data_IF_837630105533
#
_entry.id   IF_837630105533
#
_cell.length_a   1.000
_cell.length_b   1.000
_cell.length_c   1.000
_cell.angle_alpha   90.00
_cell.angle_beta   90.00
_cell.angle_gamma   90.00
#
_symmetry.space_group_name_H-M   'P 1'
#
loop_
_entity.id
_entity.type
_entity.pdbx_description
1 polymer ?
#
# COMPACT_ATOMS: atom_id res chain seq x y z
N UNK A 1 2.29 -16.57 -1.50
CA UNK A 1 2.61 -15.13 -0.96
C UNK A 1 1.62 -14.49 -0.85
N UNK A 2 1.06 -13.43 -0.30
CA UNK A 2 -0.28 -13.24 -0.34
C UNK A 2 -0.75 -12.31 -1.73
N UNK A 3 -1.43 -12.57 -1.77
CA UNK A 3 -2.08 -11.57 -3.10
C UNK A 3 -2.58 -10.19 -2.63
N UNK A 4 -2.28 -8.86 -3.54
CA UNK A 4 -2.14 -7.91 -3.63
C UNK A 4 -3.44 -7.81 -4.35
N UNK A 5 -4.66 -6.89 -4.02
CA UNK A 5 -5.00 -6.08 -5.01
C UNK A 5 -5.62 -4.62 -4.48
N UNK A 6 -5.60 -4.15 -5.89
CA UNK A 6 -5.04 -2.56 -6.15
C UNK A 6 -6.68 -1.66 -6.25
N UNK A 7 -7.12 -0.76 -5.57
CA UNK A 7 -8.27 0.19 -6.39
C UNK A 7 -7.73 0.55 -7.23
N UNK A 8 -8.99 1.10 -7.88
CA UNK A 8 -8.27 1.86 -9.63
C UNK A 8 -7.55 3.31 -9.08
N UNK A 9 -8.21 4.26 -7.80
CA UNK A 9 -7.31 4.94 -7.80
C UNK A 9 -6.03 4.69 -6.68
N UNK A 10 -5.96 3.66 -6.29
CA UNK A 10 -4.44 2.97 -6.04
C UNK A 10 -3.04 2.64 -7.05
N UNK A 11 -3.98 2.34 -8.94
CA UNK A 11 -3.27 2.03 -9.71
C UNK A 11 -3.52 3.28 -10.53
N UNK A 12 -3.91 3.89 -10.42
CA UNK A 12 -4.10 5.45 -11.00
C UNK A 12 -2.34 5.85 -10.40
N UNK A 13 -2.31 6.21 -9.29
CA UNK A 13 -1.79 7.14 -8.43
C UNK A 13 -0.48 6.30 -8.83
N UNK A 14 -0.29 4.84 -8.23
CA UNK A 14 1.03 3.89 -9.02
C UNK A 14 1.25 4.56 -10.39
N UNK A 15 0.63 4.58 -11.26
CA UNK A 15 1.50 4.91 -13.13
C UNK A 15 1.90 6.49 -12.88
N UNK A 16 1.07 7.28 -12.08
CA UNK A 16 1.75 8.64 -12.23
C UNK A 16 2.73 9.19 -11.46
N UNK A 17 3.01 8.44 -10.36
CA UNK A 17 4.14 8.27 -9.37
C UNK A 17 5.59 7.55 -9.70
N UNK A 18 5.24 6.72 -10.69
CA UNK A 18 6.42 5.35 -11.01
C UNK A 18 6.21 4.19 -9.47
N UNK A 19 5.10 4.34 -8.96
CA UNK A 19 5.36 3.17 -7.82
C UNK A 19 5.36 2.23 -8.29
N UNK A 20 6.58 1.28 -8.32
CA UNK A 20 6.66 -0.15 -8.64
C UNK A 20 5.62 -1.00 -7.21
N UNK A 21 4.75 -1.82 -8.16
CA UNK A 21 4.07 -3.13 -7.39
C UNK A 21 4.94 -3.69 -6.17
N UNK A 22 6.40 -4.19 -6.45
CA UNK A 22 7.15 -4.19 -5.74
C UNK A 22 7.30 -3.32 -4.49
N UNK A 23 7.47 -2.30 -4.16
CA UNK A 23 7.59 -0.99 -3.83
C UNK A 23 6.32 -0.83 -2.36
N UNK A 24 5.20 -1.39 -3.18
CA UNK A 24 3.84 -1.30 -2.29
C UNK A 24 4.30 -2.47 -1.38
N UNK A 25 4.72 -3.88 -1.77
CA UNK A 25 4.93 -5.41 -1.49
C UNK A 25 6.10 -4.92 -0.34
N UNK A 26 6.72 -4.35 -0.55
CA UNK A 26 8.01 -3.78 0.49
C UNK A 26 7.21 -2.83 1.97
N UNK A 27 6.48 -2.03 1.67
CA UNK A 27 6.32 -1.23 2.54
C UNK A 27 5.01 -1.43 3.46
N UNK A 28 4.28 -2.53 2.56
CA UNK A 28 3.12 -3.93 3.07
C UNK A 28 4.31 -4.54 3.73
N UNK A 29 4.72 -5.15 3.55
CA UNK A 29 5.35 -6.40 4.51
C UNK A 29 6.26 -5.57 5.67
N UNK A 30 7.65 -4.83 5.14
CA UNK A 30 8.19 -4.20 6.32
C UNK A 30 8.38 -3.31 6.34
N UNK A 31 7.30 -1.80 6.01
CA UNK A 31 6.91 -0.82 7.05
C UNK A 31 6.84 -0.38 8.25
N UNK A 32 7.01 0.35 8.25
CA UNK A 32 6.22 0.93 10.14
C UNK A 32 4.82 1.23 9.57
N UNK A 33 4.21 0.32 10.48
CA UNK A 33 2.45 0.18 10.40
C UNK A 33 1.67 1.30 11.56
N UNK A 34 0.76 1.86 11.48
CA UNK A 34 -0.24 2.40 11.91
C UNK A 34 -1.92 1.92 12.25
N UNK A 35 -2.17 1.20 12.53
CA UNK A 35 -4.43 0.93 12.31
C UNK A 35 -4.65 2.32 12.59
N UNK A 36 -5.32 2.52 11.85
CA UNK A 36 -6.33 3.59 11.70
C UNK A 36 -8.21 3.05 11.28
N UNK A 37 -8.81 2.41 12.70
CA UNK A 37 -10.10 1.88 12.45
C UNK A 37 -10.09 0.59 11.87
N UNK A 38 -10.20 0.33 10.49
CA UNK A 38 -10.42 -0.71 9.35
C UNK A 38 -9.14 -0.61 8.60
N UNK A 39 -8.41 0.17 8.70
CA UNK A 39 -7.39 0.51 7.66
C UNK A 39 -5.73 0.56 8.53
N UNK A 40 -4.86 0.17 7.62
CA UNK A 40 -3.31 -0.23 8.09
C UNK A 40 -2.84 1.31 7.11
N UNK A 41 -2.04 1.96 7.14
CA UNK A 41 -1.23 2.88 6.97
C UNK A 41 0.31 2.72 7.49
N UNK A 42 0.76 2.11 6.46
CA UNK A 42 2.07 1.41 6.29
C UNK A 42 3.10 2.48 6.05
N UNK A 43 4.20 3.43 6.03
CA UNK A 43 5.11 4.06 5.48
C UNK A 43 6.67 3.01 5.66
N UNK A 44 6.76 3.13 4.05
CA UNK A 44 7.95 3.12 4.26
C UNK A 44 8.99 3.65 3.35
N UNK A 45 10.28 3.61 3.53
CA UNK A 45 11.20 4.31 2.46
C UNK A 45 10.12 6.16 2.38
N UNK A 46 10.34 6.37 1.03
CA UNK A 46 9.40 7.27 0.75
C UNK A 46 8.04 7.36 0.07
N UNK A 47 7.51 6.23 0.66
CA UNK A 47 6.12 5.79 -0.03
C UNK A 47 5.46 5.26 1.59
N UNK A 48 3.89 5.96 1.56
CA UNK A 48 3.14 5.78 2.07
C UNK A 48 1.89 4.70 1.83
N UNK A 49 1.64 3.54 2.21
CA UNK A 49 0.41 2.73 1.61
C UNK A 49 -0.99 3.02 2.50
N UNK A 50 -2.12 3.09 1.76
CA UNK A 50 -3.03 2.47 2.73
C UNK A 50 -3.78 1.19 2.36
N UNK A 51 -3.92 0.43 3.51
CA UNK A 51 -4.46 -1.01 2.66
C UNK A 51 -5.05 -1.38 3.99
N UNK A 52 -6.03 -2.64 3.75
CA UNK A 52 -6.77 -3.14 4.36
C UNK A 52 -6.13 -4.41 4.34
N UNK A 53 -6.15 -5.94 5.26
CA UNK A 53 -6.01 -6.91 5.15
C UNK A 53 -7.66 -7.48 4.64
N UNK A 54 -7.46 -8.57 3.93
CA UNK A 54 -8.23 -9.17 3.46
C UNK A 54 -7.89 -11.05 4.27
N UNK A 55 -9.23 -11.87 3.62
CA UNK A 55 -8.63 -13.25 4.39
C UNK A 55 -7.60 -13.80 3.23
N UNK A 56 -7.15 -13.60 2.28
CA UNK A 56 -6.36 -14.40 1.69
C UNK A 56 -5.36 -12.96 0.81
N UNK A 57 -5.10 -12.11 1.76
CA UNK A 57 -4.37 -10.71 1.34
C UNK A 57 -4.34 -9.25 1.33
N UNK A 58 -4.24 -8.32 0.62
CA UNK A 58 -4.26 -7.14 1.36
C UNK A 58 -5.13 -6.52 0.06
N UNK A 59 -5.93 -5.52 0.35
CA UNK A 59 -6.60 -4.79 -0.68
C UNK A 59 -5.77 -2.62 -0.36
N UNK A 60 -5.00 -2.43 -1.43
CA UNK A 60 -4.42 -1.06 -1.22
C UNK A 60 -5.23 -0.42 -1.58
N UNK A 61 -5.76 0.54 -1.01
CA UNK A 61 -6.87 1.59 -1.27
C UNK A 61 -6.39 2.99 -1.29
N UNK A 62 -4.91 3.03 -1.30
CA UNK A 62 -3.96 4.34 -1.86
C UNK A 62 -2.68 4.09 -1.77
N UNK A 63 -2.16 4.85 -2.49
CA UNK A 63 -0.64 5.09 -2.46
C UNK A 63 0.37 6.60 -2.51
N UNK A 64 1.05 7.14 -1.85
CA UNK A 64 1.68 8.35 -1.63
C UNK A 64 2.97 8.22 -1.34
N UNK A 65 3.59 9.33 -1.54
CA UNK A 65 5.00 10.01 -2.01
C UNK A 65 4.87 10.41 -0.65
N UNK A 66 5.86 10.69 0.28
CA UNK A 66 6.33 11.27 1.70
C UNK A 66 7.64 11.97 1.15
N UNK A 67 7.57 13.40 1.54
CA UNK A 67 8.65 14.21 1.33
C UNK A 67 9.28 14.38 3.05
#
# INVERSE_FOLDING_TARGET
MPDIKYSRHARMRMVERGISAREVRDAIIGGSKQTRGNKIVSTYKHLEVVFRKLDDGYYVITVMLRW
#
